data_IF_529319853186
#
_entry.id   IF_529319853186
#
_cell.length_a   1.000
_cell.length_b   1.000
_cell.length_c   1.000
_cell.angle_alpha   90.00
_cell.angle_beta   90.00
_cell.angle_gamma   90.00
#
_symmetry.space_group_name_H-M   'P 1'
#
loop_
_entity.id
_entity.type
_entity.pdbx_description
1 polymer ?
#
# COMPACT_ATOMS: atom_id res chain seq x y z
N UNK A 1 -31.52 -40.86 -26.25
CA UNK A 1 -31.12 -39.39 -26.13
C UNK A 1 -30.75 -38.39 -25.29
N UNK A 2 -31.21 -39.03 -23.77
CA UNK A 2 -30.69 -38.22 -22.74
C UNK A 2 -29.28 -38.74 -22.41
N UNK A 3 -28.61 -40.72 -22.63
CA UNK A 3 -27.66 -40.64 -22.07
C UNK A 3 -26.18 -40.39 -23.48
N UNK A 4 -26.49 -40.02 -24.55
CA UNK A 4 -26.06 -39.21 -25.51
C UNK A 4 -25.00 -37.78 -24.87
N UNK A 5 -26.52 -37.36 -24.87
CA UNK A 5 -26.58 -35.65 -24.19
C UNK A 5 -25.67 -35.71 -22.79
N UNK A 6 -25.87 -36.46 -21.73
CA UNK A 6 -24.69 -37.03 -20.16
C UNK A 6 -23.66 -37.42 -20.73
N UNK A 7 -23.10 -37.94 -21.72
CA UNK A 7 -21.73 -38.44 -22.19
C UNK A 7 -21.12 -37.22 -22.68
N UNK A 8 -21.94 -36.50 -23.49
CA UNK A 8 -21.45 -35.28 -24.16
C UNK A 8 -21.25 -33.76 -22.40
N UNK A 9 -21.85 -33.82 -22.24
CA UNK A 9 -21.56 -33.13 -20.50
C UNK A 9 -20.16 -33.49 -19.77
N UNK A 10 -20.61 -34.84 -19.58
CA UNK A 10 -19.45 -35.03 -18.72
C UNK A 10 -17.45 -35.63 -19.52
N UNK A 11 -17.71 -35.62 -21.02
CA UNK A 11 -16.50 -34.87 -21.72
C UNK A 11 -16.00 -33.34 -21.04
N UNK A 12 -17.10 -32.91 -22.14
CA UNK A 12 -16.68 -31.52 -21.95
C UNK A 12 -15.99 -30.68 -20.26
N UNK A 13 -17.06 -31.44 -19.04
CA UNK A 13 -16.56 -30.94 -17.51
C UNK A 13 -15.03 -31.34 -16.75
N UNK A 14 -14.88 -32.67 -17.90
CA UNK A 14 -13.48 -33.46 -17.60
C UNK A 14 -12.53 -32.49 -18.50
N UNK A 15 -12.64 -31.90 -19.97
CA UNK A 15 -11.95 -30.98 -20.47
C UNK A 15 -11.63 -29.89 -19.96
N UNK A 16 -12.72 -29.32 -19.48
CA UNK A 16 -12.55 -27.88 -18.75
C UNK A 16 -11.77 -28.14 -17.09
N UNK A 17 -12.14 -29.43 -16.02
CA UNK A 17 -11.51 -29.26 -15.45
C UNK A 17 -10.12 -29.81 -15.31
N UNK A 18 -9.71 -30.44 -16.43
CA UNK A 18 -8.23 -30.97 -16.92
C UNK A 18 -7.44 -29.54 -17.41
N UNK A 19 -8.25 -28.97 -17.74
CA UNK A 19 -7.51 -27.58 -18.27
C UNK A 19 -7.26 -26.63 -16.94
N UNK A 20 -8.12 -26.60 -15.86
CA UNK A 20 -8.05 -26.20 -15.05
C UNK A 20 -7.19 -26.44 -14.31
N UNK A 21 -7.18 -28.02 -13.97
CA UNK A 21 -5.56 -28.24 -12.80
C UNK A 21 -4.41 -28.14 -13.91
N UNK A 22 -4.51 -28.25 -14.80
CA UNK A 22 -3.05 -28.09 -15.83
C UNK A 22 -2.75 -26.71 -15.76
N UNK A 23 -3.98 -25.69 -16.18
CA UNK A 23 -3.30 -24.05 -15.64
C UNK A 23 -2.87 -23.96 -14.02
N UNK A 24 -3.70 -24.23 -13.11
CA UNK A 24 -2.98 -24.25 -11.73
C UNK A 24 -1.66 -24.77 -11.63
N UNK A 25 -1.19 -25.84 -12.30
CA UNK A 25 0.03 -26.68 -11.91
C UNK A 25 1.19 -25.25 -12.47
N UNK A 26 1.11 -25.08 -13.81
CA UNK A 26 1.41 -23.99 -14.83
C UNK A 26 2.23 -22.56 -13.74
N UNK A 27 0.78 -22.58 -12.97
CA UNK A 27 0.72 -20.85 -12.54
C UNK A 27 1.86 -21.17 -11.17
N UNK A 28 1.33 -22.97 -10.46
CA UNK A 28 1.87 -22.52 -9.31
C UNK A 28 3.40 -22.87 -9.51
N UNK A 29 4.20 -23.75 -10.74
CA UNK A 29 5.39 -23.99 -10.93
C UNK A 29 6.49 -22.38 -11.38
N UNK A 30 5.29 -21.75 -12.17
CA UNK A 30 5.97 -20.30 -12.05
C UNK A 30 5.77 -19.26 -11.30
N UNK A 31 5.44 -19.01 -10.37
CA UNK A 31 5.16 -18.37 -9.12
C UNK A 31 6.45 -19.27 -7.66
N UNK A 32 6.24 -20.93 -8.09
CA UNK A 32 7.68 -21.23 -7.33
C UNK A 32 9.21 -20.50 -7.70
N UNK A 33 9.41 -20.57 -8.64
CA UNK A 33 10.28 -19.82 -10.27
C UNK A 33 10.62 -19.02 -9.24
N UNK A 34 9.56 -17.89 -9.69
CA UNK A 34 9.94 -16.68 -9.32
C UNK A 34 9.90 -15.97 -7.83
N UNK A 35 10.11 -17.35 -7.13
CA UNK A 35 9.92 -17.13 -5.59
C UNK A 35 11.34 -17.76 -5.43
N UNK A 36 11.87 -18.80 -5.87
CA UNK A 36 13.10 -19.20 -5.81
C UNK A 36 14.26 -18.07 -6.64
N UNK A 37 14.26 -17.18 -7.33
CA UNK A 37 14.94 -16.12 -7.90
C UNK A 37 15.10 -14.53 -7.09
N UNK A 38 13.37 -14.49 -6.92
CA UNK A 38 13.41 -13.83 -5.04
C UNK A 38 14.01 -13.52 -3.92
N UNK A 39 14.47 -14.85 -3.48
CA UNK A 39 15.22 -15.67 -1.97
C UNK A 39 16.44 -15.74 -2.52
N UNK A 40 16.57 -16.00 -3.61
CA UNK A 40 18.12 -15.25 -4.16
C UNK A 40 18.99 -14.38 -3.83
N UNK A 41 18.01 -13.17 -3.84
CA UNK A 41 18.42 -12.02 -3.73
C UNK A 41 17.72 -11.25 -2.37
N UNK A 42 17.29 -12.15 -1.53
CA UNK A 42 16.52 -11.41 -0.46
C UNK A 42 17.53 -11.76 1.03
N UNK A 43 17.74 -11.84 1.71
CA UNK A 43 18.44 -11.94 3.06
C UNK A 43 17.90 -12.84 3.93
N UNK A 44 16.61 -12.85 4.03
CA UNK A 44 15.66 -13.80 4.76
C UNK A 44 16.14 -13.34 6.11
N UNK A 45 16.79 -12.02 6.63
CA UNK A 45 16.55 -11.37 7.64
C UNK A 45 15.38 -10.54 8.25
N UNK A 46 15.36 -10.51 9.48
CA UNK A 46 14.12 -9.93 10.08
C UNK A 46 14.05 -8.60 10.19
N UNK A 47 12.71 -7.81 9.81
CA UNK A 47 12.95 -6.31 10.11
C UNK A 47 13.10 -5.58 10.95
N UNK A 48 14.22 -5.01 11.07
CA UNK A 48 14.66 -3.88 12.80
C UNK A 48 13.50 -3.40 12.34
N UNK A 49 13.39 -2.73 13.85
CA UNK A 49 12.01 -2.20 15.10
C UNK A 49 11.76 -0.84 13.52
N UNK A 50 12.56 -0.47 13.11
CA UNK A 50 12.50 1.31 12.52
C UNK A 50 12.32 1.00 10.92
N UNK A 51 12.33 -0.46 10.09
CA UNK A 51 12.43 -0.65 9.25
C UNK A 51 10.52 -1.35 9.02
N UNK A 52 10.44 -2.30 10.63
CA UNK A 52 9.08 -2.27 10.34
C UNK A 52 8.01 -0.93 10.47
N UNK A 53 8.39 -0.08 11.33
CA UNK A 53 7.92 1.19 11.58
C UNK A 53 8.01 2.18 10.05
N UNK A 54 8.93 2.09 9.74
CA UNK A 54 8.31 2.70 8.33
C UNK A 54 7.83 1.96 7.16
N UNK A 55 7.09 0.65 7.13
CA UNK A 55 6.76 -0.13 6.66
C UNK A 55 4.85 -0.01 6.89
N UNK A 56 5.13 0.34 8.05
CA UNK A 56 3.79 0.59 8.48
C UNK A 56 3.22 2.06 8.01
N UNK A 57 3.80 3.01 7.68
CA UNK A 57 3.53 4.15 6.53
C UNK A 57 2.74 4.47 5.59
N UNK A 58 2.96 2.49 4.79
CA UNK A 58 2.55 1.93 3.90
C UNK A 58 1.13 1.49 4.27
N UNK A 59 0.91 1.13 5.11
CA UNK A 59 -0.01 0.05 5.71
C UNK A 59 -1.50 0.44 5.33
N UNK A 60 -1.76 1.87 4.79
CA UNK A 60 -3.26 1.68 4.41
C UNK A 60 -3.45 1.20 2.93
N UNK A 61 -2.40 1.78 2.40
CA UNK A 61 -2.21 0.76 0.91
C UNK A 61 -1.93 -0.32 0.56
N UNK A 62 -1.14 -1.44 1.27
CA UNK A 62 -1.09 -2.38 1.61
C UNK A 62 -2.02 -3.24 1.98
N UNK A 63 -2.78 -2.69 3.03
CA UNK A 63 -4.21 -3.53 3.33
C UNK A 63 -5.75 -3.39 2.81
N UNK A 64 -5.24 -1.93 1.60
CA UNK A 64 -6.68 -1.82 0.53
C UNK A 64 -6.36 -2.68 -0.53
N UNK A 65 -5.16 -3.16 -1.06
CA UNK A 65 -4.92 -4.46 -1.62
C UNK A 65 -4.67 -5.56 -0.95
N UNK A 66 -5.09 -6.36 0.25
CA UNK A 66 -5.21 -7.64 0.93
C UNK A 66 -3.71 -8.04 0.89
N UNK A 67 -2.44 -7.31 0.78
CA UNK A 67 -1.26 -7.30 1.44
C UNK A 67 -1.25 -7.28 2.37
N UNK A 68 -0.20 -8.06 3.39
CA UNK A 68 0.46 -7.85 4.73
C UNK A 68 1.67 -6.95 4.88
N UNK A 69 1.20 -5.91 5.56
CA UNK A 69 2.02 -5.00 5.99
C UNK A 69 3.83 -5.37 6.09
N UNK A 70 3.82 -6.15 6.92
CA UNK A 70 5.76 -6.72 7.28
C UNK A 70 6.14 -7.38 6.40
N UNK A 71 4.99 -8.71 5.70
CA UNK A 71 5.58 -9.39 5.04
C UNK A 71 6.57 -8.69 3.77
N UNK A 72 7.71 -9.45 3.98
CA UNK A 72 8.71 -9.66 2.67
C UNK A 72 8.49 -10.74 1.80
N UNK A 73 7.46 -11.05 1.72
CA UNK A 73 7.68 -12.19 0.74
C UNK A 73 6.20 -11.67 -0.31
N UNK A 74 6.23 -11.80 -1.42
CA UNK A 74 4.96 -11.77 -2.23
C UNK A 74 3.95 -11.84 -2.23
N UNK A 75 2.92 -11.43 -1.94
CA UNK A 75 1.27 -12.11 -2.47
C UNK A 75 0.69 -12.95 -3.54
N UNK A 76 1.22 -12.26 -4.63
CA UNK A 76 0.79 -12.19 -5.59
C UNK A 76 2.33 -12.91 -6.35
N UNK A 77 2.18 -13.13 -7.86
CA UNK A 77 2.93 -13.25 -8.36
C UNK A 77 4.45 -11.71 -9.14
N UNK A 78 5.14 -12.26 -8.96
CA UNK A 78 6.32 -11.31 -9.30
C UNK A 78 5.78 -10.72 -10.61
N UNK A 79 5.78 -11.39 -11.34
CA UNK A 79 5.23 -10.30 -12.82
C UNK A 79 3.93 -9.77 -12.80
N UNK A 80 2.43 -10.08 -11.39
CA UNK A 80 1.42 -9.06 -11.82
C UNK A 80 1.87 -7.63 -10.73
N UNK A 81 2.93 -8.00 -10.30
CA UNK A 81 3.58 -6.60 -9.79
C UNK A 81 4.10 -5.89 -10.90
N UNK A 82 5.24 -6.53 -11.78
CA UNK A 82 6.23 -6.32 -12.70
C UNK A 82 5.20 -5.31 -13.62
N UNK A 83 4.06 -5.62 -14.19
CA UNK A 83 2.96 -5.46 -15.21
C UNK A 83 2.02 -4.14 -14.59
N UNK A 84 2.22 -4.57 -13.32
CA UNK A 84 1.55 -3.47 -12.30
C UNK A 84 2.16 -2.00 -12.25
N UNK A 85 3.87 -2.13 -12.18
CA UNK A 85 4.81 -0.80 -11.98
C UNK A 85 4.40 -0.34 -13.37
N UNK A 86 4.99 -1.22 -14.71
CA UNK A 86 4.59 -0.78 -15.85
C UNK A 86 3.91 0.46 -16.10
N UNK A 87 2.76 -0.34 -15.81
CA UNK A 87 1.37 0.17 -16.30
C UNK A 87 0.67 1.78 -15.77
N UNK A 88 0.89 1.59 -14.15
CA UNK A 88 0.28 2.54 -13.51
C UNK A 88 1.53 3.67 -13.23
N UNK A 89 2.39 3.51 -13.62
CA UNK A 89 3.78 4.54 -12.81
C UNK A 89 4.72 4.48 -13.71
N UNK A 90 4.46 3.67 -14.90
CA UNK A 90 6.01 3.80 -15.98
C UNK A 90 7.40 3.26 -15.51
N UNK A 91 7.17 2.64 -14.54
CA UNK A 91 8.23 1.58 -13.50
C UNK A 91 8.80 0.59 -14.31
N UNK A 92 9.85 0.40 -14.96
CA UNK A 92 10.01 -0.27 -16.17
C UNK A 92 11.96 -1.19 -15.62
N UNK A 93 12.46 -0.51 -15.12
CA UNK A 93 13.79 -1.00 -14.29
C UNK A 93 14.06 -0.58 -13.18
N UNK A 94 15.02 -0.51 -12.64
CA UNK A 94 15.90 0.04 -11.61
C UNK A 94 15.96 1.34 -11.51
N UNK A 95 16.66 2.48 -12.66
CA UNK A 95 16.75 3.30 -13.23
C UNK A 95 15.30 4.12 -12.79
N UNK A 96 14.41 3.66 -13.93
CA UNK A 96 12.85 4.49 -13.18
C UNK A 96 12.29 4.47 -12.20
N UNK A 97 13.05 2.68 -11.64
CA UNK A 97 12.40 3.02 -9.85
C UNK A 97 12.84 3.78 -8.71
N UNK A 98 14.19 4.17 -9.19
CA UNK A 98 14.91 4.97 -8.36
C UNK A 98 14.43 6.40 -8.57
N UNK A 99 14.53 6.32 -9.79
CA UNK A 99 13.68 7.83 -10.14
C UNK A 99 12.16 8.19 -9.82
N UNK A 100 11.53 7.30 -9.39
CA UNK A 100 10.09 7.62 -9.04
C UNK A 100 10.29 8.08 -7.30
N UNK A 101 10.87 6.57 -6.60
CA UNK A 101 11.18 7.10 -5.67
C UNK A 101 11.60 8.32 -4.84
N UNK A 102 13.28 8.66 -5.50
CA UNK A 102 13.23 9.84 -5.25
C UNK A 102 12.50 11.18 -5.83
N UNK A 103 11.59 11.55 -6.43
CA UNK A 103 9.85 12.20 -6.53
C UNK A 103 9.44 12.03 -5.26
N UNK A 104 9.03 10.89 -4.97
CA UNK A 104 8.28 10.66 -3.51
C UNK A 104 8.43 11.27 -2.50
N UNK A 105 10.11 10.64 -2.40
CA UNK A 105 10.91 10.84 -0.82
C UNK A 105 11.34 12.87 -0.94
N UNK A 106 11.36 12.90 -2.02
CA UNK A 106 11.00 14.68 -2.64
C UNK A 106 9.93 15.75 -2.12
N UNK A 107 8.67 14.61 -1.69
CA UNK A 107 7.56 15.20 -1.16
C UNK A 107 6.78 15.84 -2.56
N UNK A 108 7.36 15.52 -3.62
CA UNK A 108 6.83 16.32 -5.25
C UNK A 108 5.36 16.44 -5.10
N UNK A 109 4.65 15.68 -5.16
CA UNK A 109 2.54 15.72 -4.97
C UNK A 109 2.83 16.51 -4.20
N UNK A 110 3.01 16.32 -2.82
CA UNK A 110 2.64 17.11 -1.56
C UNK A 110 2.67 18.62 -1.94
N UNK A 111 4.62 19.00 -2.22
CA UNK A 111 4.64 20.50 -2.40
C UNK A 111 3.82 20.83 -3.85
N UNK A 112 3.55 20.42 -4.27
CA UNK A 112 2.77 20.91 -6.04
C UNK A 112 1.07 20.96 -4.76
N UNK A 113 0.88 20.43 -4.44
CA UNK A 113 -0.97 20.28 -3.43
C UNK A 113 -0.56 21.83 -2.72
N UNK A 114 0.71 22.13 -1.70
CA UNK A 114 0.19 22.82 -0.97
C UNK A 114 -0.12 24.73 -0.89
N UNK A 115 0.21 24.44 -2.21
CA UNK A 115 -0.59 25.98 -2.93
C UNK A 115 -2.21 25.81 -2.27
N UNK A 116 -2.48 25.06 -3.10
CA UNK A 116 -4.30 24.79 -2.92
C UNK A 116 -4.79 24.63 -1.61
N UNK A 117 -3.95 23.66 -0.72
CA UNK A 117 -3.92 23.65 0.46
C UNK A 117 -4.07 25.06 1.41
N UNK A 118 -3.38 25.78 0.96
CA UNK A 118 -3.47 27.32 1.66
C UNK A 118 -4.44 27.64 1.20
N UNK A 119 -5.02 27.50 0.80
CA UNK A 119 -6.93 28.40 0.40
C UNK A 119 -7.91 28.13 0.94
N UNK A 120 -7.63 26.84 1.89
CA UNK A 120 -8.60 26.31 2.73
C UNK A 120 -9.68 27.26 3.33
N UNK A 121 -9.35 28.36 3.73
CA UNK A 121 -10.45 29.27 4.16
C UNK A 121 -11.80 29.73 3.39
N UNK A 122 -11.14 29.45 1.91
CA UNK A 122 -12.29 30.09 0.82
C UNK A 122 -12.57 28.93 -0.01
N UNK A 123 -11.87 27.91 -0.21
CA UNK A 123 -11.91 27.38 -1.32
C UNK A 123 -13.15 26.48 -1.39
N UNK A 124 -13.97 26.07 -1.91
CA UNK A 124 -15.32 25.33 -1.98
C UNK A 124 -14.98 23.64 -1.93
N UNK A 125 -14.10 23.91 -2.73
CA UNK A 125 -13.79 22.18 -3.38
C UNK A 125 -12.75 21.38 -1.93
N UNK A 126 -11.97 22.47 -1.58
CA UNK A 126 -10.82 22.06 -0.70
C UNK A 126 -11.76 21.39 0.55
N UNK A 127 -12.51 22.50 1.05
CA UNK A 127 -13.18 22.42 1.89
C UNK A 127 -14.57 21.11 1.84
N UNK A 128 -14.86 20.65 0.63
CA UNK A 128 -15.55 19.65 0.49
C UNK A 128 -15.12 18.20 0.80
N UNK A 129 -13.72 18.60 0.32
CA UNK A 129 -12.64 17.27 0.92
C UNK A 129 -12.76 17.27 2.19
N UNK A 130 -12.41 18.27 3.06
CA UNK A 130 -12.33 18.08 4.51
C UNK A 130 -13.39 17.58 4.95
N UNK A 131 -14.79 18.42 4.77
CA UNK A 131 -16.32 17.56 5.55
C UNK A 131 -16.18 16.50 5.12
N UNK A 132 -15.94 15.85 3.90
CA UNK A 132 -15.83 14.26 3.61
C UNK A 132 -15.29 13.83 4.52
N UNK A 133 -13.79 13.83 4.82
CA UNK A 133 -12.60 12.88 5.01
C UNK A 133 -13.04 12.96 6.72
N UNK A 134 -13.54 14.13 7.23
CA UNK A 134 -14.02 14.31 8.83
C UNK A 134 -15.28 13.44 9.03
N UNK A 135 -16.41 12.93 8.02
CA UNK A 135 -17.68 12.74 8.11
C UNK A 135 -16.99 11.08 7.86
N UNK A 136 -16.32 10.69 7.12
CA UNK A 136 -15.78 9.02 6.90
C UNK A 136 -15.19 8.66 7.70
N UNK A 137 -14.20 9.03 8.39
CA UNK A 137 -13.51 9.00 9.61
C UNK A 137 -13.63 8.93 11.23
N UNK A 138 -14.95 9.86 11.31
CA UNK A 138 -15.47 10.34 12.56
C UNK A 138 -14.78 10.83 13.09
N UNK A 139 -14.36 11.80 12.59
CA UNK A 139 -13.43 12.96 13.18
C UNK A 139 -13.83 14.48 13.50
N UNK A 140 -13.91 15.22 14.09
CA UNK A 140 -14.33 16.55 14.25
C UNK A 140 -13.44 17.12 12.73
N UNK A 141 -14.28 18.08 12.44
CA UNK A 141 -14.17 18.81 10.61
C UNK A 141 -13.33 19.94 11.21
N UNK A 142 -12.92 20.44 12.31
CA UNK A 142 -11.46 21.35 12.76
C UNK A 142 -10.45 20.45 13.06
N UNK A 143 -10.26 19.59 13.43
CA UNK A 143 -8.94 18.54 13.95
C UNK A 143 -8.69 18.06 11.93
N UNK A 144 -9.25 17.80 11.29
CA UNK A 144 -9.31 17.23 9.80
C UNK A 144 -8.66 18.71 9.07
N UNK A 145 -9.02 20.06 9.22
CA UNK A 145 -8.89 21.20 8.65
C UNK A 145 -7.68 21.19 9.39
N UNK A 146 -7.11 21.20 10.56
CA UNK A 146 -5.48 21.17 10.88
C UNK A 146 -4.79 20.96 9.81
N UNK A 147 -4.86 19.62 9.44
CA UNK A 147 -3.65 18.88 8.45
C UNK A 147 -3.45 20.37 7.16
N UNK A 148 -2.28 20.43 7.39
CA UNK A 148 -1.96 21.34 5.97
C UNK A 148 -0.88 20.89 4.97
N UNK A 149 -0.75 19.81 5.39
CA UNK A 149 0.01 18.93 4.57
C UNK A 149 -0.31 17.80 3.93
N UNK A 150 -0.17 17.09 2.96
CA UNK A 150 0.00 15.51 2.61
C UNK A 150 0.96 14.70 2.26
N UNK A 151 2.05 14.73 3.71
CA UNK A 151 3.07 14.25 3.26
C UNK A 151 3.42 12.81 2.95
N UNK A 152 2.32 12.54 3.80
CA UNK A 152 2.07 11.14 4.24
C UNK A 152 1.33 10.27 2.56
N UNK A 153 0.77 11.25 1.91
CA UNK A 153 0.55 10.53 0.60
C UNK A 153 1.75 10.17 -0.01
N UNK A 154 2.73 10.99 -0.19
CA UNK A 154 3.67 10.58 -1.18
C UNK A 154 5.01 9.51 0.08
N UNK A 155 4.81 9.62 1.21
CA UNK A 155 5.70 8.67 2.22
C UNK A 155 4.76 7.17 1.89
N UNK A 156 3.29 7.20 2.03
CA UNK A 156 3.10 6.17 1.94
C UNK A 156 3.25 5.13 0.52
N UNK A 157 3.12 5.73 -0.28
CA UNK A 157 3.13 5.57 -1.80
C UNK A 157 5.33 5.01 -2.41
N UNK A 158 5.43 5.95 -1.42
CA UNK A 158 7.64 5.59 -1.56
C UNK A 158 7.88 4.69 -0.88
N UNK A 159 7.00 4.26 0.43
CA UNK A 159 6.64 2.73 0.90
C UNK A 159 6.78 1.59 0.24
N UNK A 160 5.24 1.66 -0.42
CA UNK A 160 5.02 0.23 -1.00
C UNK A 160 5.40 0.68 -2.30
N UNK A 161 5.80 1.45 -3.25
CA UNK A 161 6.93 1.48 -4.44
C UNK A 161 8.11 0.70 -3.74
N UNK A 162 8.95 1.23 -3.10
CA UNK A 162 10.17 0.37 -2.89
C UNK A 162 9.78 -0.91 -2.34
N UNK A 163 8.83 -1.55 -1.84
CA UNK A 163 9.01 -2.64 -1.58
C UNK A 163 8.52 -3.75 -2.78
N UNK A 164 7.50 -2.80 -3.38
CA UNK A 164 7.26 -3.46 -4.81
C UNK A 164 8.46 -3.73 -6.28
N UNK A 165 8.99 -2.68 -5.77
CA UNK A 165 9.98 -2.91 -6.87
C UNK A 165 11.32 -3.69 -6.26
N UNK A 166 11.63 -3.90 -4.94
CA UNK A 166 12.60 -4.89 -4.36
C UNK A 166 12.09 -6.12 -4.91
N UNK A 167 10.98 -6.65 -4.87
CA UNK A 167 9.78 -7.51 -4.91
C UNK A 167 10.36 -7.96 -6.62
N UNK A 168 10.05 -7.40 -7.65
CA UNK A 168 10.31 -6.97 -9.10
C UNK A 168 11.89 -7.24 -9.21
N UNK A 169 12.49 -6.92 -8.30
CA UNK A 169 14.15 -6.85 -8.45
C UNK A 169 14.32 -5.70 -8.78
N UNK A 170 13.98 -4.67 -9.16
CA UNK A 170 14.73 -2.74 -9.64
C UNK A 170 15.22 -2.50 -8.53
N UNK A 171 14.91 -2.76 -7.17
CA UNK A 171 16.01 -2.53 -5.84
C UNK A 171 16.34 -3.92 -5.24
N UNK A 172 17.87 -3.55 -5.10
CA UNK A 172 18.46 -4.22 -3.97
C UNK A 172 17.56 -3.91 -2.67
N UNK A 173 18.19 -5.28 -1.60
CA UNK A 173 17.40 -5.15 -0.48
C UNK A 173 18.45 -4.31 0.07
N UNK A 174 19.48 -3.57 0.11
CA UNK A 174 19.89 -2.15 0.93
C UNK A 174 19.40 -1.07 0.00
N UNK A 175 19.28 -0.98 -1.23
CA UNK A 175 18.27 0.50 -1.59
C UNK A 175 16.96 0.20 -0.89
N UNK A 176 16.18 -0.63 -0.65
CA UNK A 176 15.35 -1.18 -0.02
C UNK A 176 15.34 -0.66 1.44
N UNK A 177 16.14 -0.89 1.78
CA UNK A 177 16.31 -0.29 3.43
C UNK A 177 16.32 0.73 3.42
N UNK A 178 17.06 1.48 2.93
CA UNK A 178 17.84 2.95 2.82
C UNK A 178 16.39 3.96 2.24
N UNK A 179 15.75 3.29 1.55
CA UNK A 179 14.49 3.96 1.49
C UNK A 179 13.35 3.74 2.36
N UNK A 180 13.40 2.76 3.31
CA UNK A 180 12.48 2.91 4.59
C UNK A 180 12.80 3.61 5.61
N UNK A 181 14.65 4.10 5.64
CA UNK A 181 15.26 4.84 6.39
C UNK A 181 14.97 6.23 6.49
N UNK A 182 14.61 6.38 5.16
CA UNK A 182 14.36 7.88 4.63
C UNK A 182 12.80 8.43 5.00
N UNK A 183 12.36 7.13 4.74
CA UNK A 183 10.78 7.68 4.96
C UNK A 183 10.60 7.20 6.14
N UNK A 184 11.22 6.81 7.19
CA UNK A 184 11.31 6.71 8.83
C UNK A 184 11.58 8.71 9.24
N UNK A 185 12.96 8.15 8.44
CA UNK A 185 12.94 10.29 8.94
C UNK A 185 12.53 11.53 8.92
N UNK A 186 12.16 11.17 7.38
CA UNK A 186 11.20 12.20 7.34
C UNK A 186 9.90 12.48 8.07
N UNK A 187 8.88 11.03 8.11
CA UNK A 187 8.02 11.01 9.71
C UNK A 187 8.18 11.67 10.60
N UNK A 188 9.91 11.03 11.31
CA UNK A 188 9.51 11.95 12.32
C UNK A 188 10.10 13.40 12.56
N UNK A 189 10.59 13.64 11.40
CA UNK A 189 10.17 14.64 11.04
C UNK A 189 8.87 16.20 11.36
N UNK A 190 8.18 15.47 10.30
CA UNK A 190 7.05 15.93 9.61
C UNK A 190 5.46 15.51 10.48
N UNK A 191 5.82 14.46 10.59
CA UNK A 191 4.28 13.83 11.23
C UNK A 191 3.87 14.75 12.71
N UNK A 192 2.59 14.22 13.09
CA UNK A 192 2.76 14.54 14.78
C UNK A 192 2.06 12.93 15.42
N UNK A 193 1.00 12.03 14.46
CA UNK A 193 0.55 11.59 15.15
C UNK A 193 -0.09 10.78 14.13
N UNK A 194 -0.89 9.00 14.35
CA UNK A 194 -1.07 8.54 13.21
C UNK A 194 -2.65 9.42 12.55
N UNK A 195 -3.24 9.87 13.27
CA UNK A 195 -4.75 10.79 12.84
C UNK A 195 -4.15 11.12 11.88
N UNK A 196 -3.46 12.41 12.07
CA UNK A 196 -2.92 13.59 11.21
C UNK A 196 -2.13 12.64 10.19
N UNK A 197 -1.28 11.68 10.19
CA UNK A 197 -1.04 10.73 9.14
C UNK A 197 -1.89 10.11 8.10
N UNK A 198 -2.82 9.82 8.45
CA UNK A 198 -4.06 9.06 8.03
C UNK A 198 -4.59 10.75 7.02
N UNK A 199 -5.19 11.30 7.82
CA UNK A 199 -5.82 12.64 6.77
C UNK A 199 -5.04 13.25 6.15
N UNK A 200 -3.78 13.23 6.24
CA UNK A 200 -2.46 13.94 4.99
C UNK A 200 -2.41 12.28 4.07
N UNK A 201 -2.91 11.64 4.67
CA UNK A 201 -2.75 10.78 3.14
C UNK A 201 -3.83 10.94 2.41
N UNK A 202 -5.01 10.74 3.20
CA UNK A 202 -6.29 10.66 2.71
C UNK A 202 -6.85 11.91 1.76
N UNK A 203 -6.02 13.13 2.50
CA UNK A 203 -6.40 14.39 2.18
C UNK A 203 -5.18 14.55 -0.01
N UNK A 204 -4.20 13.94 0.31
CA UNK A 204 -3.14 14.01 -0.98
C UNK A 204 -4.12 13.48 -1.57
N UNK A 205 -4.81 12.30 -1.42
CA UNK A 205 -4.94 11.25 -1.96
C UNK A 205 -6.50 11.87 -2.92
N UNK A 206 -7.48 12.16 -2.36
CA UNK A 206 -8.87 13.24 -2.57
C UNK A 206 -8.06 14.27 -3.64
N UNK A 207 -7.12 15.14 -3.27
CA UNK A 207 -6.61 16.17 -4.82
C UNK A 207 -5.91 15.77 -5.73
N UNK A 208 -5.49 14.72 -5.95
CA UNK A 208 -4.73 14.31 -6.87
C UNK A 208 -5.89 13.66 -7.72
N UNK A 209 -7.43 13.22 -6.62
CA UNK A 209 -8.34 13.08 -7.61
C UNK A 209 -8.53 11.50 -8.02
N UNK A 210 -7.68 10.75 -6.81
CA UNK A 210 -8.60 9.53 -6.29
C UNK A 210 -9.72 9.49 -5.74
N UNK A 211 -10.29 8.27 -5.63
CA UNK A 211 -11.70 7.69 -4.79
C UNK A 211 -11.10 7.57 -3.52
N UNK A 212 -11.68 8.30 -2.30
CA UNK A 212 -10.93 7.62 -0.91
C UNK A 212 -11.55 6.17 -0.78
N UNK A 213 -13.02 6.36 -1.08
CA UNK A 213 -13.69 4.61 -1.06
C UNK A 213 -12.97 3.42 -1.08
N UNK A 214 -11.86 3.42 -1.77
CA UNK A 214 -10.95 2.22 -2.49
C UNK A 214 -9.95 2.04 -1.45
N UNK A 215 -9.67 3.01 -0.20
CA UNK A 215 -8.56 2.73 0.51
C UNK A 215 -9.34 3.26 1.76
N UNK A 216 -10.53 3.54 2.07
CA UNK A 216 -11.13 4.26 3.59
C UNK A 216 -11.44 2.51 4.69
N UNK A 217 -11.94 1.28 4.01
CA UNK A 217 -11.84 0.99 5.18
C UNK A 217 -10.72 0.28 5.58
N UNK A 218 -9.68 0.46 4.91
CA UNK A 218 -8.45 0.04 5.42
C UNK A 218 -8.07 1.30 6.61
N UNK A 219 -7.83 2.63 6.05
CA UNK A 219 -8.18 3.68 7.05
C UNK A 219 -8.69 4.23 8.12
N UNK A 220 -9.85 3.35 7.95
CA UNK A 220 -10.59 3.25 9.63
C UNK A 220 -10.57 2.32 10.13
N UNK A 221 -10.25 1.06 9.42
CA UNK A 221 -9.93 0.20 10.64
C UNK A 221 -8.67 0.32 11.28
N UNK A 222 -7.70 1.01 10.65
CA UNK A 222 -6.03 1.16 10.91
C UNK A 222 -6.15 2.54 12.22
N UNK A 223 -6.91 3.25 11.90
CA UNK A 223 -7.14 4.52 12.89
C UNK A 223 -7.78 3.75 14.38
N UNK A 224 -8.79 3.41 13.67
CA UNK A 224 -9.78 2.76 14.79
C UNK A 224 -9.03 2.07 15.94
N UNK A 225 -7.86 0.71 15.52
CA UNK A 225 -6.71 -0.19 15.99
C UNK A 225 -5.96 1.00 16.97
N UNK A 226 -5.46 2.00 16.80
CA UNK A 226 -5.04 3.07 17.60
C UNK A 226 -5.73 3.78 18.62
N UNK A 227 -6.51 4.43 17.87
CA UNK A 227 -7.79 4.93 19.01
C UNK A 227 -8.48 4.58 20.21
N UNK A 228 -8.74 2.73 19.82
CA UNK A 228 -9.24 2.26 20.70
C UNK A 228 -8.18 1.46 21.96
N UNK A 229 -7.12 1.41 21.44
CA UNK A 229 -6.23 1.08 22.06
C UNK A 229 -5.83 -0.31 22.67
N UNK A 230 -5.48 -0.60 23.60
CA UNK A 230 -4.94 -2.25 23.53
C UNK A 230 -6.42 -3.10 24.06
N UNK A 231 -7.48 -2.27 24.30
CA UNK A 231 -8.46 -3.22 24.47
C UNK A 231 -9.01 -3.86 23.97
N UNK A 232 -9.06 -3.84 22.34
CA UNK A 232 -9.57 -4.53 21.44
C UNK A 232 -8.68 -6.03 21.22
N UNK A 233 -8.89 -7.09 21.20
CA UNK A 233 -8.19 -8.79 21.07
C UNK A 233 -8.86 -8.28 19.84
N UNK A 234 -8.18 -8.41 18.58
CA UNK A 234 -7.64 -9.16 17.50
C UNK A 234 -6.83 -10.08 16.99
N UNK A 235 -7.12 -10.67 16.34
CA UNK A 235 -5.88 -11.97 15.53
C UNK A 235 -5.75 -11.74 14.46
N UNK A 236 -5.84 -10.32 13.73
CA UNK A 236 -5.25 -10.13 13.02
C UNK A 236 -4.01 -9.55 12.93
N UNK A 237 -2.64 -10.02 12.06
CA UNK A 237 -1.43 -9.40 12.94
C UNK A 237 -0.87 -7.75 12.15
N UNK A 238 -1.77 -7.79 11.22
CA UNK A 238 -1.64 -6.50 10.30
C UNK A 238 -2.16 -5.31 11.17
N UNK A 239 -3.32 -5.38 12.02
CA UNK A 239 -3.62 -4.71 13.23
C UNK A 239 -3.40 -4.48 14.15
N UNK A 240 -2.68 -5.54 14.36
CA UNK A 240 -2.14 -5.23 15.86
C UNK A 240 -1.15 -5.00 15.79
N UNK A 241 0.27 -5.05 14.79
CA UNK A 241 1.34 -4.50 14.33
C UNK A 241 1.16 -2.85 14.20
N UNK A 242 0.29 -1.96 13.64
CA UNK A 242 -0.72 -1.26 13.34
C UNK A 242 -0.36 -0.34 14.11
N UNK A 243 -1.19 -1.16 15.51
CA UNK A 243 -1.43 -0.24 16.92
C UNK A 243 -0.18 -0.34 18.03
N UNK A 244 0.49 -1.45 17.52
CA UNK A 244 1.71 -1.46 18.76
C UNK A 244 2.98 -0.98 18.31
N UNK A 245 3.06 -0.56 17.01
CA UNK A 245 4.32 0.18 16.83
C UNK A 245 3.73 1.72 17.05
N UNK A 246 4.99 2.53 17.60
CA UNK A 246 4.18 4.06 18.03
C UNK A 246 4.55 4.49 16.52
N UNK A 247 4.30 6.17 16.50
CA UNK A 247 4.38 6.72 15.47
C UNK A 247 5.79 6.85 14.73
N UNK A 248 6.53 7.93 15.83
CA UNK A 248 7.63 8.20 15.86
C UNK A 248 8.28 7.62 16.96
#
# INVERSE_FOLDING_TARGET
>A
MNTVIYVAIAVVAAVVCGYFLYANFRMKRARRKELEEFNSRYSGKPLGENHQRAMVYGAVLARSRGESVLSMIPKERIETYREGMKKCRNIVDEQSAITALNALLQLQNSINFDEFIRTHETNKELNRIYTRLSRELDLPEEEVKQVRSTYAWDISRAVNVAKWCFWIGYLTESQFYGCLDRCHEMVSRLGKDWTEYTCSFLLGRCIQGFKPEEVLPAAKELLAAIRDGAEVKTDDPDLTVYRDIAFS
#
